data_IF_005519940793
#
_entry.id   IF_005519940793
#
_cell.length_a   1.000
_cell.length_b   1.000
_cell.length_c   1.000
_cell.angle_alpha   90.00
_cell.angle_beta   90.00
_cell.angle_gamma   90.00
#
_symmetry.space_group_name_H-M   'P 1'
#
loop_
_entity.id
_entity.type
_entity.pdbx_description
1 polymer ?
#
# COMPACT_ATOMS: atom_id res chain seq x y z
N UNK A 1 10.33 29.11 0.58
CA UNK A 1 11.10 28.20 1.62
C UNK A 1 10.31 27.21 2.19
N UNK A 2 10.73 25.88 2.01
CA UNK A 2 10.51 24.93 2.46
C UNK A 2 10.58 24.45 4.00
N UNK A 3 9.72 24.51 5.01
CA UNK A 3 10.01 24.43 6.17
C UNK A 3 10.64 23.33 6.33
N UNK A 4 11.58 23.69 7.47
CA UNK A 4 12.46 22.28 7.63
C UNK A 4 11.61 21.56 8.58
N UNK A 5 11.29 20.16 8.48
CA UNK A 5 9.97 19.58 9.55
C UNK A 5 11.05 19.05 10.61
N UNK A 6 10.53 19.75 11.58
CA UNK A 6 11.59 18.92 12.92
C UNK A 6 10.95 17.96 13.61
N UNK A 7 12.12 16.78 13.60
CA UNK A 7 11.98 15.47 14.39
C UNK A 7 11.14 15.94 15.56
N UNK A 8 9.52 15.02 15.88
CA UNK A 8 8.81 14.97 16.63
C UNK A 8 9.52 13.91 18.15
N UNK A 9 10.08 13.25 17.37
CA UNK A 9 10.89 12.01 18.56
C UNK A 9 12.90 11.92 17.74
N UNK A 10 13.89 11.91 18.84
CA UNK A 10 14.72 11.59 18.14
C UNK A 10 15.59 10.59 19.13
N UNK A 11 16.03 9.34 18.57
CA UNK A 11 16.89 8.63 19.37
C UNK A 11 18.24 7.97 18.84
N UNK A 12 19.21 7.19 19.21
CA UNK A 12 20.22 6.78 18.74
C UNK A 12 20.18 5.21 19.47
N UNK A 13 19.90 4.32 18.63
CA UNK A 13 19.86 2.65 19.01
C UNK A 13 20.63 1.85 17.89
N UNK A 14 20.95 0.94 18.62
CA UNK A 14 21.60 -0.62 18.20
C UNK A 14 20.29 -1.21 17.53
N UNK A 15 20.67 -1.85 16.05
CA UNK A 15 19.79 -2.53 15.73
C UNK A 15 19.95 -4.00 15.17
N UNK A 16 19.23 -4.80 14.55
CA UNK A 16 19.98 -6.08 14.24
C UNK A 16 21.27 -6.61 14.17
N UNK A 17 21.64 -5.98 13.14
CA UNK A 17 23.06 -5.61 12.75
C UNK A 17 24.48 -5.57 13.84
N UNK A 18 23.76 -4.82 14.96
CA UNK A 18 24.47 -4.32 16.13
C UNK A 18 25.36 -3.06 15.74
N UNK A 19 24.89 -2.54 14.46
CA UNK A 19 25.51 -0.71 14.42
C UNK A 19 24.61 -0.08 14.88
N UNK A 20 24.96 1.09 15.09
CA UNK A 20 23.93 2.19 16.04
C UNK A 20 23.24 3.51 14.35
N UNK A 21 22.16 3.57 14.92
CA UNK A 21 21.29 4.22 13.92
C UNK A 21 20.89 5.25 14.90
N UNK A 22 20.63 6.45 14.31
CA UNK A 22 19.81 7.53 14.44
C UNK A 22 18.55 7.42 14.32
N UNK A 23 17.45 7.57 15.11
CA UNK A 23 16.19 7.08 14.69
C UNK A 23 15.65 8.52 14.86
N UNK A 24 15.17 8.80 13.65
CA UNK A 24 14.16 10.16 13.48
C UNK A 24 12.42 9.86 13.34
N UNK A 25 11.73 10.42 14.11
CA UNK A 25 10.42 10.12 13.69
C UNK A 25 9.63 11.77 12.90
N UNK A 26 9.46 11.87 12.18
CA UNK A 26 8.37 12.80 11.61
C UNK A 26 6.83 13.33 11.73
N UNK A 27 6.35 14.15 11.63
CA UNK A 27 4.80 14.28 12.13
C UNK A 27 4.73 14.16 10.56
N UNK A 28 3.76 14.01 10.26
CA UNK A 28 3.42 13.90 8.42
C UNK A 28 1.65 14.45 8.44
N UNK A 29 0.85 14.65 10.09
CA UNK A 29 -0.38 14.70 9.70
C UNK A 29 -0.96 15.82 8.42
N UNK A 30 -1.94 15.53 8.21
CA UNK A 30 -2.68 14.08 7.94
C UNK A 30 -2.47 12.76 7.42
N UNK A 31 -0.91 12.69 7.05
CA UNK A 31 -0.86 11.76 6.53
C UNK A 31 -0.37 10.63 7.16
N UNK A 32 0.01 10.97 8.22
CA UNK A 32 0.61 9.75 9.51
C UNK A 32 2.01 10.44 10.29
N UNK A 33 2.90 9.06 10.11
CA UNK A 33 4.24 9.54 10.55
C UNK A 33 5.39 8.92 9.90
N UNK A 34 5.94 9.76 9.76
CA UNK A 34 7.11 9.11 8.53
C UNK A 34 8.79 8.89 9.40
N UNK A 35 9.15 7.41 10.20
CA UNK A 35 10.17 7.24 10.53
C UNK A 35 11.15 6.86 9.46
N UNK A 36 12.27 7.41 10.29
CA UNK A 36 13.75 7.48 9.24
C UNK A 36 14.81 7.02 10.01
N UNK A 37 15.36 5.87 9.74
CA UNK A 37 16.49 5.70 10.51
C UNK A 37 18.12 5.56 9.65
N UNK A 38 19.59 6.23 10.08
CA UNK A 38 20.20 7.22 9.40
C UNK A 38 21.69 6.05 10.34
N UNK A 39 22.27 5.36 9.49
CA UNK A 39 23.24 4.74 9.68
C UNK A 39 24.73 6.14 9.15
N UNK A 40 25.11 6.42 10.80
CA UNK A 40 26.51 7.21 10.07
C UNK A 40 27.57 6.42 9.34
N UNK A 41 27.74 5.20 9.88
CA UNK A 41 29.05 4.49 9.23
C UNK A 41 29.26 4.70 7.92
N UNK A 42 27.65 3.61 7.00
CA UNK A 42 27.55 4.01 5.59
C UNK A 42 27.24 5.01 5.30
N UNK A 43 26.61 5.73 5.82
CA UNK A 43 25.74 7.12 5.26
C UNK A 43 24.42 6.67 4.80
N UNK A 44 23.91 5.60 5.17
CA UNK A 44 22.80 4.91 4.25
C UNK A 44 21.57 4.94 5.14
N UNK A 45 20.33 5.61 4.58
CA UNK A 45 19.01 6.07 5.13
C UNK A 45 17.95 4.80 4.75
N UNK A 46 17.25 4.53 5.66
CA UNK A 46 15.98 3.88 5.78
C UNK A 46 15.11 4.28 6.16
N UNK A 47 13.91 4.45 5.52
CA UNK A 47 12.91 4.95 5.89
C UNK A 47 11.52 4.18 6.13
N UNK A 48 10.25 4.65 6.76
CA UNK A 48 9.06 3.28 7.10
C UNK A 48 8.23 4.39 6.95
N UNK A 49 7.39 4.47 6.15
CA UNK A 49 5.84 5.71 6.64
C UNK A 49 4.99 4.69 7.40
N UNK A 50 4.14 5.34 8.19
CA UNK A 50 3.46 4.99 8.93
C UNK A 50 2.18 6.12 8.82
N UNK A 51 1.17 5.30 8.02
CA UNK A 51 -0.53 5.91 8.06
C UNK A 51 -1.27 6.08 8.93
N UNK A 52 -2.33 7.28 9.26
CA UNK A 52 -2.80 7.34 10.02
C UNK A 52 -3.52 5.96 10.16
N UNK A 53 -4.37 5.80 9.20
CA UNK A 53 -5.20 4.16 9.88
C UNK A 53 -4.14 3.04 10.61
N UNK A 54 -2.57 3.21 10.37
CA UNK A 54 -2.09 1.86 10.81
C UNK A 54 -1.74 2.24 12.57
N UNK A 55 -1.64 4.33 12.69
CA UNK A 55 -1.41 4.55 14.00
C UNK A 55 -2.57 4.24 14.57
N UNK A 56 -4.05 4.01 13.92
CA UNK A 56 -5.24 4.37 14.67
C UNK A 56 -5.37 2.97 14.91
N UNK A 57 -4.92 1.53 14.20
CA UNK A 57 -4.71 -0.02 14.28
C UNK A 57 -3.78 -0.21 15.45
N UNK A 58 -2.63 0.38 15.87
CA UNK A 58 -1.95 -0.22 16.23
C UNK A 58 -2.05 0.72 17.81
N UNK A 59 -3.37 1.39 17.94
CA UNK A 59 -3.42 2.61 19.08
C UNK A 59 -2.68 3.23 19.83
N UNK A 60 -1.47 3.92 18.53
CA UNK A 60 -0.02 4.15 18.79
C UNK A 60 -0.42 5.77 18.65
N UNK A 61 -0.30 6.57 19.79
CA UNK A 61 -0.41 8.51 20.02
C UNK A 61 1.08 8.86 19.51
N UNK A 62 0.64 10.11 19.37
CA UNK A 62 2.00 11.23 19.20
C UNK A 62 2.61 11.61 20.48
N UNK A 63 2.48 10.67 21.54
CA UNK A 63 3.37 10.53 22.68
C UNK A 63 4.75 10.57 22.87
N UNK A 64 5.28 10.69 23.95
CA UNK A 64 6.73 10.55 23.83
C UNK A 64 6.61 9.59 24.11
N UNK A 65 5.94 8.77 25.11
CA UNK A 65 6.20 7.22 25.28
C UNK A 65 5.36 6.07 24.45
N UNK A 66 4.33 6.31 23.69
CA UNK A 66 4.19 5.52 22.17
C UNK A 66 5.27 5.91 21.60
N UNK A 67 6.16 6.79 21.28
CA UNK A 67 7.41 7.13 20.02
C UNK A 67 8.59 6.28 20.51
N UNK A 68 8.46 6.04 21.87
CA UNK A 68 9.72 5.59 22.46
C UNK A 68 9.53 3.77 22.09
N UNK A 69 8.25 3.68 22.57
CA UNK A 69 7.60 1.94 22.27
C UNK A 69 7.70 2.03 20.80
N UNK A 70 7.80 2.59 19.67
CA UNK A 70 7.85 2.59 18.81
C UNK A 70 9.20 2.56 18.47
N UNK A 71 10.62 2.89 18.86
CA UNK A 71 10.94 2.91 18.21
C UNK A 71 11.85 1.74 18.84
N UNK A 72 11.75 1.10 20.09
CA UNK A 72 12.22 -0.32 20.56
C UNK A 72 11.68 -1.12 19.44
N UNK A 73 10.42 -1.02 18.93
CA UNK A 73 9.41 -2.31 18.23
C UNK A 73 10.55 -1.86 16.98
N UNK A 74 10.98 -1.28 16.12
CA UNK A 74 12.24 -1.41 14.63
C UNK A 74 13.30 -2.27 14.64
N UNK A 75 13.24 -2.66 13.83
CA UNK A 75 13.90 -3.61 13.39
C UNK A 75 14.53 -3.74 11.57
N UNK A 76 15.68 -4.50 11.62
CA UNK A 76 15.71 -4.18 9.73
C UNK A 76 15.63 -5.51 9.34
N UNK A 77 14.89 -6.10 8.49
CA UNK A 77 14.45 -7.57 7.57
C UNK A 77 14.95 -7.18 6.66
N UNK A 78 15.61 -8.16 6.01
CA UNK A 78 16.06 -8.62 4.58
C UNK A 78 14.94 -8.98 4.03
N UNK A 79 13.99 -8.53 3.21
CA UNK A 79 13.09 -8.27 2.43
C UNK A 79 13.38 -8.48 0.78
N UNK A 80 13.25 -9.40 0.06
CA UNK A 80 13.68 -10.06 -1.77
C UNK A 80 14.92 -9.45 -1.72
N UNK A 81 16.20 -9.64 -0.76
CA UNK A 81 17.49 -9.12 -1.26
C UNK A 81 17.58 -7.57 -0.89
N UNK A 82 16.72 -6.68 -0.34
CA UNK A 82 17.03 -5.34 0.24
C UNK A 82 16.91 -5.30 1.75
N UNK A 83 17.50 -5.07 2.14
CA UNK A 83 17.63 -4.38 4.19
C UNK A 83 16.02 -3.36 4.13
N UNK A 84 15.03 -3.44 5.39
CA UNK A 84 13.95 -2.82 5.47
C UNK A 84 13.61 -2.46 6.08
N UNK A 85 13.55 -1.37 6.93
CA UNK A 85 12.88 -1.02 8.27
C UNK A 85 11.59 -1.07 8.55
N UNK A 86 11.52 -2.28 9.71
CA UNK A 86 9.92 -2.83 9.87
C UNK A 86 9.81 -2.30 11.47
N UNK A 87 8.65 -2.11 11.80
CA UNK A 87 8.08 -2.32 13.08
C UNK A 87 7.63 -3.43 13.59
N UNK A 88 7.68 -4.51 14.61
CA UNK A 88 7.13 -5.40 15.50
C UNK A 88 5.50 -5.58 16.05
N UNK A 89 4.83 -3.72 16.44
CA UNK A 89 3.95 -3.56 16.64
C UNK A 89 2.55 -3.90 15.82
N UNK A 90 1.75 -4.91 15.99
CA UNK A 90 0.27 -5.18 15.77
C UNK A 90 -0.24 -4.33 15.06
N UNK A 91 -0.40 -3.85 13.75
CA UNK A 91 -1.34 -2.63 13.35
C UNK A 91 -0.75 -1.99 12.01
N UNK A 92 0.76 -1.76 13.02
CA UNK A 92 1.37 -1.38 11.43
C UNK A 92 1.81 -2.25 10.41
N UNK A 93 0.64 -1.60 9.18
CA UNK A 93 1.34 -3.19 8.06
C UNK A 93 2.85 -3.13 7.68
N UNK A 94 3.36 -4.45 7.48
CA UNK A 94 4.67 -4.85 7.27
C UNK A 94 4.80 -3.98 5.71
N UNK A 95 5.96 -3.26 5.30
CA UNK A 95 5.94 -2.42 3.87
C UNK A 95 5.06 -3.34 2.65
N UNK A 96 4.77 -2.18 1.90
CA UNK A 96 4.17 -3.31 1.29
C UNK A 96 5.01 -3.28 0.10
N UNK A 97 5.87 -4.38 -0.17
CA UNK A 97 6.91 -5.11 -0.77
C UNK A 97 6.61 -5.08 -2.90
N UNK A 98 7.15 -4.02 -3.83
CA UNK A 98 6.33 -4.23 -5.00
C UNK A 98 6.91 -5.40 -5.38
N UNK A 99 6.13 -6.25 -5.41
CA UNK A 99 6.99 -7.44 -6.21
C UNK A 99 7.90 -7.28 -7.05
N UNK A 100 9.09 -7.41 -7.64
CA UNK A 100 10.07 -7.85 -8.81
C UNK A 100 10.20 -9.21 -8.96
N UNK A 101 10.28 -9.40 -10.42
CA UNK A 101 10.36 -10.58 -11.14
C UNK A 101 9.81 -11.67 -11.14
N UNK A 102 9.68 -12.57 -10.58
CA UNK A 102 8.65 -13.81 -10.18
C UNK A 102 7.93 -13.87 -9.19
N UNK A 103 8.38 -12.68 -7.95
CA UNK A 103 7.39 -12.00 -7.02
C UNK A 103 6.12 -11.22 -7.97
N UNK A 104 5.98 -10.80 -8.99
CA UNK A 104 4.98 -10.61 -9.65
C UNK A 104 4.27 -11.53 -10.53
N UNK A 105 4.68 -12.55 -10.67
CA UNK A 105 3.82 -13.40 -11.26
C UNK A 105 3.41 -14.38 -10.51
N UNK A 106 3.68 -14.33 -9.09
CA UNK A 106 3.16 -15.21 -8.34
C UNK A 106 2.11 -14.02 -7.29
N UNK A 107 2.22 -12.87 -7.57
CA UNK A 107 1.28 -11.38 -6.59
C UNK A 107 0.02 -11.88 -7.51
N UNK A 108 0.19 -11.67 -9.05
CA UNK A 108 -1.19 -12.45 -10.36
C UNK A 108 -1.29 -13.06 -10.38
N UNK A 109 -1.07 -14.41 -9.90
CA UNK A 109 -1.43 -15.98 -9.90
C UNK A 109 -2.47 -16.12 -8.55
N UNK A 110 -1.90 -15.09 -7.36
CA UNK A 110 -2.81 -15.20 -6.10
C UNK A 110 -3.75 -14.16 -5.86
N UNK A 111 -4.13 -12.94 -7.08
CA UNK A 111 -4.72 -12.27 -6.76
C UNK A 111 -6.18 -13.15 -7.22
N UNK A 112 -7.04 -12.88 -6.26
CA UNK A 112 -8.23 -13.34 -6.36
C UNK A 112 -9.47 -12.54 -7.28
N UNK A 113 -10.27 -13.56 -8.13
CA UNK A 113 -10.89 -12.81 -8.54
C UNK A 113 -12.50 -13.75 -8.14
N UNK A 114 -13.27 -13.28 -7.62
CA UNK A 114 -14.25 -14.04 -6.65
C UNK A 114 -13.82 -15.64 -6.58
N UNK A 115 -14.41 -16.59 -7.08
CA UNK A 115 -13.78 -17.89 -7.05
C UNK A 115 -12.71 -18.28 -7.95
N UNK A 116 -11.65 -17.36 -8.64
CA UNK A 116 -11.09 -18.28 -9.90
C UNK A 116 -10.07 -16.74 -9.11
N UNK A 117 -8.28 -17.21 -10.36
CA UNK A 117 -7.65 -15.90 -10.54
C UNK A 117 -7.72 -15.12 -10.63
N UNK A 118 -6.81 -13.52 -10.71
CA UNK A 118 -7.07 -13.00 -11.58
C UNK A 118 -6.29 -13.20 -13.15
N UNK A 119 -5.71 -14.18 -13.18
CA UNK A 119 -5.35 -14.55 -14.87
C UNK A 119 -6.48 -15.00 -15.29
N UNK A 120 -7.28 -15.92 -14.31
CA UNK A 120 -7.84 -17.02 -15.38
C UNK A 120 -9.26 -15.99 -15.57
N UNK A 121 -9.78 -14.98 -14.72
CA UNK A 121 -10.56 -14.27 -15.05
C UNK A 121 -10.48 -13.01 -16.26
N UNK A 122 -9.01 -12.40 -16.23
CA UNK A 122 -8.33 -11.92 -17.61
C UNK A 122 -8.60 -12.69 -18.86
N UNK A 123 -7.95 -13.81 -19.02
CA UNK A 123 -7.89 -14.95 -20.03
C UNK A 123 -9.42 -14.75 -20.09
N UNK A 124 -10.43 -15.28 -19.44
CA UNK A 124 -11.56 -15.23 -20.26
C UNK A 124 -12.10 -14.16 -20.87
N UNK A 125 -11.97 -12.52 -20.34
CA UNK A 125 -11.99 -11.15 -20.96
C UNK A 125 -11.29 -11.40 -21.95
N UNK A 126 -10.35 -11.67 -22.06
CA UNK A 126 -9.29 -11.77 -23.71
C UNK A 126 -10.12 -12.45 -24.80
N UNK A 127 -10.76 -13.88 -24.46
CA UNK A 127 -11.38 -14.79 -24.78
C UNK A 127 -12.41 -14.27 -25.74
N UNK A 128 -13.70 -13.49 -24.80
CA UNK A 128 -14.32 -12.44 -25.52
C UNK A 128 -14.04 -11.71 -26.49
N UNK A 129 -13.10 -10.84 -25.67
CA UNK A 129 -12.28 -9.56 -26.72
C UNK A 129 -12.21 -10.38 -28.26
N UNK A 130 -11.61 -11.47 -28.11
CA UNK A 130 -11.38 -12.12 -29.65
C UNK A 130 -12.70 -12.82 -30.13
N UNK A 131 -13.60 -12.70 -29.66
CA UNK A 131 -14.80 -12.90 -30.54
C UNK A 131 -15.80 -11.91 -30.59
N UNK A 132 -15.56 -10.58 -30.07
CA UNK A 132 -16.13 -9.27 -30.52
C UNK A 132 -15.26 -8.67 -31.59
N UNK A 133 -14.19 -9.09 -31.06
CA UNK A 133 -12.86 -8.18 -32.52
C UNK A 133 -13.34 -6.36 -32.82
N UNK A 134 -13.69 -5.49 -31.69
CA UNK A 134 -13.35 -4.46 -31.70
C UNK A 134 -12.60 -3.63 -32.41
N UNK A 135 -12.30 -3.16 -33.08
CA UNK A 135 -11.15 -2.17 -34.07
C UNK A 135 -10.75 -1.05 -33.03
N UNK A 136 -9.75 -1.43 -33.11
CA UNK A 136 -8.47 0.36 -32.18
C UNK A 136 -9.16 0.49 -30.69
N UNK A 137 -8.81 1.41 -30.43
CA UNK A 137 -9.03 2.31 -29.26
C UNK A 137 -10.47 1.40 -28.32
N UNK A 138 -11.11 1.17 -29.65
CA UNK A 138 -12.62 0.83 -29.13
C UNK A 138 -12.34 -0.87 -28.57
N UNK A 139 -11.36 -1.42 -28.42
CA UNK A 139 -11.02 -2.85 -28.00
C UNK A 139 -10.96 -2.75 -26.29
N UNK A 140 -10.31 -1.35 -26.34
CA UNK A 140 -10.14 -0.92 -24.68
C UNK A 140 -10.92 -0.85 -23.97
N UNK A 141 -11.81 0.07 -24.59
CA UNK A 141 -13.19 0.31 -23.65
C UNK A 141 -13.79 -0.44 -23.99
N UNK A 142 -14.11 -1.87 -24.24
CA UNK A 142 -14.93 -2.62 -24.53
C UNK A 142 -14.73 -3.83 -23.35
N UNK A 143 -13.21 -3.66 -23.41
CA UNK A 143 -12.89 -4.94 -22.51
C UNK A 143 -12.76 -4.15 -20.77
N UNK A 144 -12.64 -2.86 -21.10
CA UNK A 144 -12.67 -2.14 -19.69
C UNK A 144 -14.21 -2.44 -18.79
N UNK A 145 -15.21 -2.11 -20.18
CA UNK A 145 -16.64 -2.42 -19.60
C UNK A 145 -16.98 -3.83 -18.90
N UNK A 146 -16.44 -4.59 -20.36
CA UNK A 146 -16.88 -6.07 -20.09
C UNK A 146 -16.14 -6.33 -18.33
N UNK A 147 -15.03 -6.10 -18.00
CA UNK A 147 -14.65 -6.11 -16.31
C UNK A 147 -15.29 -5.60 -15.85
N UNK A 148 -15.54 -4.56 -16.14
CA UNK A 148 -16.71 -3.56 -14.51
C UNK A 148 -17.86 -4.51 -14.73
N UNK A 149 -18.60 -4.58 -16.02
CA UNK A 149 -19.80 -5.87 -15.77
C UNK A 149 -19.42 -6.94 -15.31
N UNK A 150 -18.76 -7.83 -15.19
CA UNK A 150 -18.47 -9.38 -15.27
C UNK A 150 -17.54 -9.06 -13.64
N UNK A 151 -17.09 -8.46 -12.98
CA UNK A 151 -16.18 -7.87 -11.94
C UNK A 151 -17.01 -8.75 -10.86
N UNK A 152 -16.24 -9.86 -10.44
CA UNK A 152 -16.87 -11.00 -9.51
C UNK A 152 -16.50 -10.82 -8.21
N UNK A 153 -15.82 -9.46 -7.89
CA UNK A 153 -15.15 -8.99 -6.74
C UNK A 153 -16.65 -7.62 -6.59
N UNK A 154 -17.13 -7.58 -7.03
CA UNK A 154 -18.32 -6.00 -6.55
C UNK A 154 -19.57 -6.47 -7.15
N UNK A 155 -20.27 -6.42 -6.02
CA UNK A 155 -21.39 -6.11 -6.54
C UNK A 155 -22.28 -5.38 -7.81
N UNK A 156 -23.13 -5.42 -8.40
CA UNK A 156 -23.48 -5.03 -9.36
C UNK A 156 -24.21 -3.57 -8.55
N UNK A 157 -23.67 -1.78 -9.31
CA UNK A 157 -24.27 -0.76 -8.78
C UNK A 157 -25.21 -0.42 -9.99
N UNK A 158 -26.42 -0.99 -9.47
CA UNK A 158 -27.92 -0.36 -9.95
C UNK A 158 -27.42 1.07 -10.06
N UNK A 159 -27.60 2.10 -11.03
CA UNK A 159 -27.82 3.41 -10.44
C UNK A 159 -29.22 3.49 -10.77
N UNK A 160 -29.64 4.45 -9.33
CA UNK A 160 -30.91 4.80 -9.33
C UNK A 160 -31.72 5.66 -10.50
N UNK A 161 -32.94 4.76 -11.26
CA UNK A 161 -32.94 5.14 -12.38
C UNK A 161 -33.91 6.69 -12.03
N UNK A 162 -33.26 7.89 -12.43
CA UNK A 162 -34.05 8.84 -11.81
C UNK A 162 -35.50 9.19 -12.40
N UNK A 163 -36.48 8.89 -11.17
CA UNK A 163 -37.56 9.08 -11.47
C UNK A 163 -37.85 11.02 -11.60
N UNK A 164 -37.52 11.38 -12.99
CA UNK A 164 -37.52 12.83 -12.69
C UNK A 164 -38.40 13.29 -14.26
N UNK A 165 -38.97 12.54 -14.68
CA UNK A 165 -39.65 12.80 -15.73
C UNK A 165 -41.40 13.13 -15.76
N UNK A 166 -41.81 12.88 -15.07
CA UNK A 166 -42.88 13.09 -15.42
C UNK A 166 -44.00 14.44 -14.09
N UNK A 167 -43.22 16.22 -14.47
CA UNK A 167 -44.17 16.92 -13.61
C UNK A 167 -43.86 17.96 -15.72
N UNK A 168 -45.14 17.11 -16.34
CA UNK A 168 -45.73 18.51 -17.76
C UNK A 168 -46.97 18.03 -18.03
N UNK A 169 -48.30 18.24 -17.23
CA UNK A 169 -49.03 18.91 -17.72
C UNK A 169 -50.23 19.43 -16.96
#
# INVERSE_FOLDING_TARGET
MAGRKVAIYNCARALDDNDIYILQMFDTSPSGLLVKAYRQTESVEYFMPITESELDNAALSRSQQALSKLAESLSLVELSGKLVLMSSITGIIKPKVLPSGDGVRQFIGRTKAGRDTLSDFLSEALSELCKEKPVGLDAVRWLGQWILKNNPNQPTVEEPTDMNATLQT
#
